data_IF_637914351431
#
_entry.id   IF_637914351431
#
_cell.length_a   1.000
_cell.length_b   1.000
_cell.length_c   1.000
_cell.angle_alpha   90.00
_cell.angle_beta   90.00
_cell.angle_gamma   90.00
#
_symmetry.space_group_name_H-M   'P 1'
#
loop_
_entity.id
_entity.type
_entity.pdbx_description
1 polymer ?
#
# COMPACT_ATOMS: atom_id res chain seq x y z
N UNK A 1 9.97 -6.54 46.78
CA UNK A 1 8.90 -6.73 45.61
C UNK A 1 9.23 -5.35 44.67
N UNK A 2 10.38 -5.13 44.01
CA UNK A 2 10.11 -4.32 42.75
C UNK A 2 10.11 -4.51 41.67
N UNK A 3 8.94 -4.22 41.15
CA UNK A 3 8.47 -4.27 39.83
C UNK A 3 9.63 -3.33 38.68
N UNK A 4 9.98 -4.02 37.84
CA UNK A 4 10.87 -3.65 36.76
C UNK A 4 10.20 -2.47 36.04
N UNK A 5 10.08 -1.79 35.66
CA UNK A 5 9.53 -0.80 34.80
C UNK A 5 9.92 -1.26 33.28
N UNK A 6 9.21 -2.11 32.61
CA UNK A 6 10.13 -2.03 30.87
C UNK A 6 9.77 -0.68 30.30
N UNK A 7 11.22 -0.05 30.08
CA UNK A 7 11.48 0.96 29.54
C UNK A 7 11.11 0.72 28.10
N UNK A 8 10.34 1.72 27.72
CA UNK A 8 9.92 1.46 26.17
C UNK A 8 11.30 2.10 25.74
N UNK A 9 11.21 1.18 24.71
CA UNK A 9 13.04 1.70 23.35
C UNK A 9 12.00 2.66 22.64
N UNK A 10 12.57 3.73 22.19
CA UNK A 10 12.72 4.60 21.61
C UNK A 10 12.63 4.22 19.99
N UNK A 11 11.58 3.54 19.21
CA UNK A 11 11.50 3.01 17.92
C UNK A 11 12.09 3.95 16.85
N UNK A 12 13.16 3.07 16.36
CA UNK A 12 13.87 4.41 15.06
C UNK A 12 13.23 5.03 14.55
N UNK A 13 13.30 6.02 14.13
CA UNK A 13 12.43 6.71 13.39
C UNK A 13 12.69 6.48 11.89
N UNK A 14 13.23 5.00 11.12
CA UNK A 14 12.71 4.54 9.72
C UNK A 14 12.00 3.52 10.13
N UNK A 15 11.59 2.98 11.15
CA UNK A 15 11.11 1.43 11.27
C UNK A 15 9.72 1.61 11.84
N UNK A 16 9.03 2.72 12.19
CA UNK A 16 7.53 3.20 12.59
C UNK A 16 6.80 5.00 12.21
N UNK A 17 7.23 4.93 10.54
CA UNK A 17 6.09 6.07 10.30
C UNK A 17 5.10 5.87 9.81
N UNK A 18 4.15 5.14 10.81
CA UNK A 18 2.52 4.75 10.63
C UNK A 18 2.15 3.49 10.51
N UNK A 19 2.43 2.74 11.85
CA UNK A 19 2.24 1.83 12.34
C UNK A 19 1.36 2.29 13.12
N UNK A 20 0.41 2.32 13.78
CA UNK A 20 -0.58 2.16 14.52
C UNK A 20 -0.93 1.20 15.36
N UNK A 21 -0.66 -0.09 15.29
CA UNK A 21 -0.56 -1.20 15.41
C UNK A 21 0.22 -2.25 14.70
N UNK A 22 1.16 -2.70 15.28
CA UNK A 22 2.08 -4.18 14.65
C UNK A 22 1.41 -5.21 14.84
N UNK A 23 1.24 -6.03 13.62
CA UNK A 23 0.93 -7.40 13.57
C UNK A 23 1.69 -8.37 14.32
N UNK A 24 2.83 -8.30 14.54
CA UNK A 24 3.98 -8.86 15.52
C UNK A 24 3.68 -9.03 16.90
N UNK A 25 3.29 -7.64 17.06
CA UNK A 25 3.02 -7.44 18.74
C UNK A 25 1.06 -7.95 19.10
N UNK A 26 0.82 -8.07 17.64
CA UNK A 26 -0.88 -8.24 18.00
C UNK A 26 -0.45 -10.15 18.21
N UNK A 27 0.68 -10.88 17.27
CA UNK A 27 0.42 -12.15 17.70
C UNK A 27 1.48 -12.72 19.06
N UNK A 28 2.15 -11.83 19.56
CA UNK A 28 2.94 -11.80 21.01
C UNK A 28 2.04 -11.83 21.64
N UNK A 29 0.81 -10.50 21.66
CA UNK A 29 -0.16 -10.05 22.70
C UNK A 29 -1.26 -11.78 22.82
N UNK A 30 -1.34 -12.23 22.15
CA UNK A 30 -2.33 -13.57 21.24
C UNK A 30 -1.32 -14.47 22.22
N UNK A 31 -0.32 -14.83 22.45
CA UNK A 31 0.34 -15.85 22.63
C UNK A 31 0.24 -15.68 24.27
N UNK A 32 0.66 -14.53 24.64
CA UNK A 32 0.60 -13.97 26.19
C UNK A 32 -0.68 -14.42 27.11
N UNK A 33 -1.59 -14.27 26.40
CA UNK A 33 -3.28 -14.02 26.94
C UNK A 33 -4.53 -15.25 26.39
N UNK A 34 -3.57 -15.35 25.27
CA UNK A 34 -5.01 -16.56 24.65
C UNK A 34 -5.74 -16.24 24.38
N UNK A 35 -5.88 -15.10 24.01
CA UNK A 35 -7.44 -14.57 23.78
C UNK A 35 -6.98 -13.31 22.36
N UNK A 36 -8.12 -13.04 21.91
CA UNK A 36 -7.68 -12.24 20.52
C UNK A 36 -8.62 -10.87 21.62
N UNK A 37 -9.73 -10.79 21.86
CA UNK A 37 -10.05 -9.91 22.19
C UNK A 37 -9.85 -9.43 23.52
N UNK A 38 -8.65 -10.21 24.47
CA UNK A 38 -7.51 -9.42 25.72
C UNK A 38 -6.36 -8.94 25.22
N UNK A 39 -6.18 -9.17 23.96
CA UNK A 39 -5.08 -9.05 22.83
C UNK A 39 -5.31 -7.79 22.11
N UNK A 40 -6.40 -7.65 21.57
CA UNK A 40 -7.40 -6.52 21.16
C UNK A 40 -7.36 -5.01 21.95
N UNK A 41 -7.75 -5.65 23.52
CA UNK A 41 -7.89 -4.29 24.28
C UNK A 41 -6.64 -3.93 25.10
N UNK A 42 -5.84 -5.12 25.33
CA UNK A 42 -4.62 -4.47 25.36
C UNK A 42 -3.74 -3.55 24.46
N UNK A 43 -3.95 -3.36 23.03
CA UNK A 43 -3.56 -2.82 22.09
C UNK A 43 -4.63 -1.59 21.46
N UNK A 44 -5.23 -1.69 22.21
CA UNK A 44 -6.25 -0.54 22.13
C UNK A 44 -6.66 -0.79 20.74
N UNK A 45 -6.98 -1.54 20.46
CA UNK A 45 -7.64 -2.39 18.96
C UNK A 45 -9.08 -2.78 19.46
N UNK A 46 -10.25 -2.39 18.46
CA UNK A 46 -11.50 -3.23 18.29
C UNK A 46 -11.28 -4.75 18.03
N UNK A 47 -12.36 -5.44 18.80
CA UNK A 47 -12.33 -6.86 18.59
C UNK A 47 -12.24 -6.99 17.14
N UNK A 48 -13.05 -6.58 16.18
CA UNK A 48 -12.98 -6.94 14.66
C UNK A 48 -11.87 -6.66 14.01
N UNK A 49 -10.91 -5.72 14.58
CA UNK A 49 -9.63 -5.26 13.95
C UNK A 49 -8.94 -6.16 13.83
N UNK A 50 -8.73 -6.75 15.32
CA UNK A 50 -7.84 -8.38 15.54
C UNK A 50 -8.24 -9.11 14.70
N UNK A 51 -9.37 -9.19 14.80
CA UNK A 51 -9.92 -10.08 13.65
C UNK A 51 -9.74 -10.20 12.57
N UNK A 52 -9.96 -9.40 12.10
CA UNK A 52 -9.59 -8.97 10.65
C UNK A 52 -7.96 -8.81 9.96
N UNK A 53 -7.55 -8.60 10.99
CA UNK A 53 -5.63 -8.29 11.36
C UNK A 53 -5.17 -10.38 11.28
N UNK A 54 -6.02 -11.12 12.38
CA UNK A 54 -5.61 -12.65 12.13
C UNK A 54 -6.20 -12.97 10.63
N UNK A 55 -7.36 -12.92 10.28
CA UNK A 55 -7.80 -13.80 9.12
C UNK A 55 -6.58 -12.91 7.88
N UNK A 56 -6.26 -12.21 8.03
CA UNK A 56 -5.07 -11.58 6.62
C UNK A 56 -4.04 -12.13 6.88
N UNK A 57 -3.48 -12.31 7.84
CA UNK A 57 -2.50 -12.97 8.56
C UNK A 57 -1.88 -14.56 8.56
N UNK A 58 -3.52 -15.41 8.07
CA UNK A 58 -3.59 -16.21 7.93
C UNK A 58 -3.63 -16.58 6.69
N UNK A 59 -4.18 -15.77 5.77
CA UNK A 59 -4.83 -16.22 4.93
C UNK A 59 -3.25 -16.02 3.93
N UNK A 60 -2.54 -15.01 4.07
CA UNK A 60 -0.79 -14.93 4.02
C UNK A 60 0.05 -16.00 3.79
N UNK A 61 -0.51 -16.77 4.87
CA UNK A 61 0.36 -17.64 5.45
C UNK A 61 0.11 -19.14 4.83
N UNK A 62 1.00 -19.90 4.74
CA UNK A 62 0.76 -21.11 4.06
C UNK A 62 0.08 -21.82 5.27
N UNK A 63 0.02 -21.65 6.41
CA UNK A 63 -0.91 -22.50 7.21
C UNK A 63 -0.98 -21.32 8.45
N UNK A 64 -2.22 -21.46 9.32
CA UNK A 64 -2.44 -20.73 10.27
C UNK A 64 -1.63 -20.87 11.28
N UNK A 65 -1.35 -19.27 11.37
CA UNK A 65 -0.89 -18.81 12.41
C UNK A 65 -1.44 -18.87 13.67
N UNK A 66 -2.13 -18.35 14.07
CA UNK A 66 -3.33 -18.52 15.29
C UNK A 66 -4.50 -19.43 14.73
N UNK A 67 -4.74 -20.40 16.08
CA UNK A 67 -5.50 -21.43 15.43
C UNK A 67 -6.80 -20.92 16.81
N UNK A 68 -8.01 -20.84 16.24
CA UNK A 68 -9.14 -20.97 17.47
C UNK A 68 -9.38 -22.27 18.31
N UNK A 69 -9.54 -21.88 19.82
CA UNK A 69 -9.84 -22.94 20.60
C UNK A 69 -11.70 -22.75 20.96
N UNK A 70 -12.06 -23.64 20.44
CA UNK A 70 -13.31 -24.24 20.79
C UNK A 70 -13.83 -23.81 21.89
N UNK A 71 -14.59 -23.09 22.27
CA UNK A 71 -14.73 -22.58 23.92
C UNK A 71 -16.24 -22.85 24.61
N UNK A 72 -16.55 -23.83 25.50
CA UNK A 72 -17.56 -24.01 25.85
C UNK A 72 -18.26 -22.66 26.81
N UNK A 73 -18.90 -22.75 27.97
CA UNK A 73 -19.63 -21.74 29.10
C UNK A 73 -18.91 -20.62 28.91
N UNK A 74 -17.88 -19.88 28.69
CA UNK A 74 -17.16 -19.37 28.82
C UNK A 74 -16.30 -18.42 27.71
N UNK A 75 -16.34 -19.04 26.71
CA UNK A 75 -16.08 -18.21 25.29
C UNK A 75 -14.58 -19.29 24.75
N UNK A 76 -14.55 -18.98 23.52
CA UNK A 76 -13.15 -19.58 22.74
C UNK A 76 -12.11 -18.81 22.79
N UNK A 77 -10.86 -19.79 23.18
CA UNK A 77 -9.92 -19.10 23.06
C UNK A 77 -8.94 -19.10 21.71
N UNK A 78 -8.07 -18.22 21.94
CA UNK A 78 -7.05 -18.22 20.35
C UNK A 78 -5.66 -18.40 21.13
N UNK A 79 -4.81 -19.32 20.17
CA UNK A 79 -3.18 -19.80 20.79
C UNK A 79 -2.91 -19.51 18.93
N UNK A 80 -1.34 -19.42 19.72
CA UNK A 80 -0.67 -19.24 18.03
C UNK A 80 -0.02 -20.71 17.99
N UNK A 81 -0.04 -20.98 16.98
CA UNK A 81 0.19 -22.65 15.83
C UNK A 81 1.68 -22.26 16.16
N UNK A 82 2.26 -23.78 16.49
CA UNK A 82 3.71 -23.81 16.03
C UNK A 82 4.58 -23.25 15.44
N UNK A 83 3.80 -22.95 14.01
CA UNK A 83 4.75 -22.09 12.90
C UNK A 83 4.09 -20.74 13.13
N UNK A 84 3.31 -20.33 14.03
CA UNK A 84 2.90 -19.21 14.50
C UNK A 84 4.05 -18.45 15.30
N UNK A 85 4.55 -19.06 16.40
CA UNK A 85 5.43 -18.50 17.40
C UNK A 85 6.58 -19.12 16.53
N UNK A 86 7.21 -19.85 15.80
CA UNK A 86 8.37 -19.65 15.19
C UNK A 86 8.46 -18.35 14.24
N UNK A 87 7.38 -18.59 13.60
CA UNK A 87 7.33 -16.79 12.94
C UNK A 87 8.23 -15.84 13.74
N UNK A 88 7.17 -15.42 14.73
CA UNK A 88 7.24 -14.59 16.18
C UNK A 88 8.48 -14.07 16.10
N UNK A 89 9.24 -15.77 16.74
CA UNK A 89 10.80 -15.31 16.77
C UNK A 89 11.81 -15.36 15.80
N UNK A 90 11.62 -15.80 14.48
CA UNK A 90 12.52 -15.22 13.44
C UNK A 90 12.27 -13.99 13.04
N UNK A 91 11.34 -13.47 12.99
CA UNK A 91 10.85 -11.92 12.60
C UNK A 91 11.30 -10.98 13.84
N UNK A 92 11.38 -11.42 14.56
CA UNK A 92 11.52 -10.56 16.25
C UNK A 92 14.04 -10.69 15.89
N UNK A 93 13.93 -11.30 15.34
CA UNK A 93 15.34 -11.48 15.40
C UNK A 93 16.04 -10.45 14.30
N UNK A 94 15.22 -11.00 13.10
CA UNK A 94 15.67 -9.80 11.63
C UNK A 94 15.23 -8.49 11.83
N UNK A 95 14.37 -7.80 12.62
CA UNK A 95 13.98 -6.33 12.93
C UNK A 95 14.98 -5.75 14.11
N UNK A 96 15.15 -6.62 14.77
CA UNK A 96 16.47 -6.20 15.58
C UNK A 96 18.13 -6.11 14.65
N UNK A 97 18.30 -7.18 13.74
CA UNK A 97 19.57 -6.88 12.88
C UNK A 97 19.69 -5.58 12.04
N UNK A 98 17.98 -5.73 11.01
CA UNK A 98 17.61 -4.17 10.44
C UNK A 98 17.88 -3.08 11.05
N UNK A 99 17.38 -3.12 11.95
CA UNK A 99 17.62 -1.87 13.05
C UNK A 99 19.24 -1.38 12.96
N UNK A 100 20.02 -2.34 13.82
CA UNK A 100 21.17 -2.06 13.97
C UNK A 100 22.27 -2.24 12.26
N UNK A 101 21.56 -2.32 11.29
CA UNK A 101 22.11 -2.38 9.75
C UNK A 101 22.30 -0.86 9.79
N UNK A 102 20.67 -0.31 9.79
CA UNK A 102 20.38 0.85 9.16
C UNK A 102 20.69 1.97 9.72
N UNK A 103 20.83 2.10 11.13
CA UNK A 103 21.09 2.96 12.37
C UNK A 103 23.01 2.91 11.97
N UNK A 104 23.40 2.21 11.42
CA UNK A 104 25.06 2.10 10.95
C UNK A 104 25.12 2.74 9.53
N UNK A 105 24.28 2.41 8.54
CA UNK A 105 23.98 2.71 7.05
C UNK A 105 23.78 4.06 6.98
N UNK A 106 22.91 4.37 7.94
CA UNK A 106 23.03 6.32 8.49
C UNK A 106 24.11 6.74 8.51
N UNK A 107 25.04 6.27 9.07
CA UNK A 107 26.29 7.25 9.67
C UNK A 107 27.34 7.17 8.92
N UNK A 108 27.12 6.63 7.83
CA UNK A 108 27.96 6.30 6.71
C UNK A 108 28.04 6.77 5.14
N UNK A 109 26.26 6.82 5.08
CA UNK A 109 26.40 7.37 3.86
C UNK A 109 25.17 8.35 3.85
N UNK A 110 25.76 9.51 3.33
CA UNK A 110 24.83 10.70 3.42
C UNK A 110 23.74 10.72 2.44
N UNK A 111 22.91 11.41 3.25
CA UNK A 111 20.94 11.30 2.48
C UNK A 111 20.70 9.78 2.45
N UNK A 112 21.16 8.66 2.62
CA UNK A 112 20.69 7.98 2.76
C UNK A 112 18.98 7.19 3.45
N UNK A 113 18.68 8.42 4.02
CA UNK A 113 17.17 8.20 4.82
C UNK A 113 15.89 8.72 3.30
N UNK A 114 16.38 9.54 2.75
CA UNK A 114 16.10 10.07 1.33
C UNK A 114 15.95 9.12 0.19
N UNK A 115 17.45 8.24 0.30
CA UNK A 115 17.15 7.03 -1.32
C UNK A 115 16.60 6.22 -0.56
N UNK A 116 16.97 5.19 0.89
CA UNK A 116 16.49 4.17 1.32
C UNK A 116 14.99 3.85 0.59
N UNK A 117 13.82 4.92 0.80
CA UNK A 117 12.51 4.56 0.42
C UNK A 117 12.47 4.19 -1.33
N UNK A 118 13.54 4.73 -1.74
CA UNK A 118 13.38 3.89 -3.57
C UNK A 118 14.16 3.49 -3.49
N UNK A 119 15.20 2.76 -2.85
CA UNK A 119 15.87 1.37 -2.65
C UNK A 119 14.73 0.19 -2.50
N UNK A 120 13.84 0.67 -1.47
CA UNK A 120 12.57 -0.19 -1.57
C UNK A 120 12.01 -0.80 -2.32
N UNK A 121 11.95 0.20 -2.83
CA UNK A 121 10.71 0.36 -4.45
C UNK A 121 11.15 -0.32 -5.13
N UNK A 122 12.98 -0.83 -5.47
CA UNK A 122 13.05 -1.90 -6.88
C UNK A 122 13.10 -3.33 -6.35
N UNK A 123 12.77 -3.88 -4.75
CA UNK A 123 12.45 -4.78 -4.16
C UNK A 123 10.79 -5.07 -4.70
N UNK A 124 9.84 -4.07 -4.80
CA UNK A 124 8.38 -4.12 -5.15
C UNK A 124 8.04 -5.33 -7.00
N UNK A 125 7.93 -6.01 -6.69
CA UNK A 125 7.60 -6.54 -8.04
C UNK A 125 5.74 -6.44 -8.13
N UNK A 126 4.85 -6.15 -9.31
CA UNK A 126 3.71 -5.97 -9.32
C UNK A 126 3.63 -6.12 -10.97
N UNK A 127 2.19 -6.52 -11.48
CA UNK A 127 1.99 -6.80 -12.99
C UNK A 127 1.55 -5.20 -13.30
N UNK A 128 1.17 -4.52 -12.00
CA UNK A 128 0.71 -2.57 -12.35
C UNK A 128 1.99 -2.23 -13.54
N UNK A 129 1.96 -1.78 -14.46
CA UNK A 129 3.16 -1.44 -15.24
C UNK A 129 3.43 0.62 -15.06
N UNK A 130 1.79 1.18 -14.69
CA UNK A 130 1.83 2.14 -14.05
C UNK A 130 2.02 2.11 -12.36
N UNK A 131 2.99 2.74 -11.90
CA UNK A 131 3.87 2.87 -10.35
C UNK A 131 4.07 4.45 -10.29
N UNK A 132 3.36 5.30 -9.95
CA UNK A 132 3.37 6.34 -9.57
C UNK A 132 3.59 6.51 -7.91
N UNK A 133 4.84 7.56 -7.67
CA UNK A 133 5.41 7.87 -6.24
C UNK A 133 5.00 9.30 -6.33
N UNK A 134 3.76 9.30 -4.70
CA UNK A 134 3.10 11.21 -4.87
C UNK A 134 2.81 10.84 -2.77
N UNK A 135 3.22 11.91 -2.84
CA UNK A 135 2.65 12.86 -1.47
C UNK A 135 1.39 12.36 -1.17
N UNK A 136 0.42 11.84 0.23
CA UNK A 136 -1.23 11.93 0.28
C UNK A 136 -1.04 13.62 0.68
N UNK A 137 -1.79 14.36 -0.06
CA UNK A 137 -2.52 15.82 0.00
C UNK A 137 -3.28 16.03 0.80
N UNK A 138 -4.38 15.08 0.77
CA UNK A 138 -5.86 14.97 1.67
C UNK A 138 -6.36 13.33 1.51
N UNK A 139 -6.88 13.18 2.93
CA UNK A 139 -7.43 11.97 2.92
C UNK A 139 -9.27 12.86 3.26
N UNK A 140 -10.01 12.56 2.77
CA UNK A 140 -11.91 12.80 2.95
C UNK A 140 -12.43 11.37 3.46
N UNK A 141 -12.33 10.68 4.45
CA UNK A 141 -13.30 9.84 5.10
C UNK A 141 -15.09 10.02 4.90
N UNK A 142 -15.56 8.84 4.23
CA UNK A 142 -16.89 8.55 4.81
C UNK A 142 -17.42 7.49 5.48
N UNK A 143 -18.16 7.10 5.51
CA UNK A 143 -18.73 6.00 6.92
C UNK A 143 -18.06 4.70 6.23
N UNK A 144 -18.15 4.38 4.99
CA UNK A 144 -17.45 3.09 4.13
C UNK A 144 -16.50 3.71 3.43
N UNK A 145 -16.28 4.62 2.79
CA UNK A 145 -15.35 4.67 1.88
C UNK A 145 -14.47 5.96 2.43
N UNK A 146 -13.37 6.36 2.23
CA UNK A 146 -12.21 7.12 1.88
C UNK A 146 -11.35 7.96 0.41
N UNK A 147 -11.86 8.64 0.10
CA UNK A 147 -11.11 9.61 -1.30
C UNK A 147 -10.00 9.64 -0.98
N UNK A 148 -8.73 9.46 -1.24
CA UNK A 148 -7.52 10.18 -0.80
C UNK A 148 -6.82 10.54 -1.90
N UNK A 149 -6.21 12.04 -1.94
CA UNK A 149 -5.45 12.56 -2.97
C UNK A 149 -3.96 12.38 -3.44
N UNK A 150 -3.46 12.24 -4.27
CA UNK A 150 -1.42 11.99 -3.73
C UNK A 150 -1.52 12.97 -4.89
N UNK A 151 -0.75 13.96 -4.73
CA UNK A 151 0.37 14.63 -5.64
C UNK A 151 1.35 13.98 -5.90
N UNK A 152 1.74 13.94 -6.98
CA UNK A 152 2.59 12.50 -7.74
C UNK A 152 3.68 13.47 -8.64
N UNK A 153 3.29 15.07 -8.43
CA UNK A 153 4.26 15.56 -8.84
C UNK A 153 4.55 16.10 -10.07
N UNK A 154 5.13 17.70 -10.72
CA UNK A 154 4.82 18.29 -11.76
C UNK A 154 3.41 18.59 -12.43
N UNK A 155 2.97 19.11 -10.93
CA UNK A 155 1.31 19.77 -11.01
C UNK A 155 -0.04 18.42 -11.25
N UNK A 156 0.85 17.02 -11.47
CA UNK A 156 -0.22 15.75 -11.70
C UNK A 156 -0.86 15.67 -10.07
N UNK A 157 -2.07 15.26 -10.19
CA UNK A 157 -2.51 14.35 -8.99
C UNK A 157 -3.27 13.06 -9.26
N UNK A 158 -3.58 12.07 -8.17
CA UNK A 158 -4.25 11.10 -8.71
C UNK A 158 -4.94 10.75 -7.51
N UNK A 159 -6.34 10.76 -7.32
CA UNK A 159 -7.64 10.20 -6.48
C UNK A 159 -7.70 8.99 -6.25
N UNK A 160 -7.92 8.16 -5.64
CA UNK A 160 -7.85 6.90 -5.29
C UNK A 160 -9.36 6.87 -4.00
N UNK A 161 -9.74 5.85 -4.53
CA UNK A 161 -11.17 5.61 -3.51
C UNK A 161 -10.85 4.40 -3.10
N UNK A 162 -10.88 4.13 -1.55
CA UNK A 162 -10.40 2.68 -0.93
C UNK A 162 -11.55 2.84 -0.13
N UNK A 163 -11.37 2.08 1.14
CA UNK A 163 -12.31 1.36 1.87
C UNK A 163 -11.72 2.35 3.06
N UNK A 164 -12.23 3.05 4.14
CA UNK A 164 -12.20 3.13 5.44
C UNK A 164 -11.20 2.12 6.22
N UNK A 165 -11.47 1.07 5.82
CA UNK A 165 -10.52 0.43 6.62
C UNK A 165 -9.33 -0.05 6.05
N UNK A 166 -9.44 0.13 4.92
CA UNK A 166 -8.03 0.08 3.78
C UNK A 166 -7.01 1.59 4.55
N UNK A 167 -7.51 2.49 4.23
CA UNK A 167 -6.72 4.41 5.62
C UNK A 167 -6.46 3.38 6.36
N UNK A 168 -7.16 2.70 7.41
CA UNK A 168 -6.45 2.01 8.60
C UNK A 168 -5.45 1.08 8.77
N UNK A 169 -5.75 0.17 7.44
CA UNK A 169 -4.68 -0.72 7.60
C UNK A 169 -3.59 -0.13 6.79
N UNK A 170 -3.77 0.47 6.00
CA UNK A 170 -2.10 1.64 5.85
C UNK A 170 -1.59 2.54 6.57
N UNK A 171 -2.56 2.74 6.90
CA UNK A 171 -2.61 3.82 7.87
C UNK A 171 -1.63 5.39 7.11
N UNK A 172 -2.81 5.59 6.31
CA UNK A 172 -2.17 6.63 5.09
C UNK A 172 -2.74 8.16 6.77
N UNK A 173 -1.52 8.76 6.28
CA UNK A 173 -1.74 10.56 6.96
C UNK A 173 -1.43 11.37 6.05
N UNK A 174 -1.90 12.56 5.82
CA UNK A 174 -1.49 13.51 5.04
C UNK A 174 -0.10 14.12 5.06
N UNK A 175 0.87 13.87 3.75
CA UNK A 175 1.98 14.09 4.12
C UNK A 175 3.09 12.69 3.83
N UNK A 176 2.13 11.55 3.77
CA UNK A 176 2.81 10.54 3.77
C UNK A 176 2.90 9.88 2.56
N UNK A 177 4.24 9.22 2.10
CA UNK A 177 4.91 9.32 0.87
C UNK A 177 4.05 7.46 0.41
N UNK A 178 3.35 7.21 -0.29
CA UNK A 178 2.24 6.41 -1.38
C UNK A 178 2.62 5.91 -2.36
N UNK A 179 2.80 5.02 -2.74
CA UNK A 179 2.40 4.43 -4.28
C UNK A 179 1.23 4.28 -4.61
N UNK A 180 0.79 4.82 -6.03
CA UNK A 180 -0.28 4.36 -6.88
C UNK A 180 -0.26 3.34 -7.54
N UNK A 181 -0.64 2.45 -7.79
CA UNK A 181 -0.29 1.33 -8.52
C UNK A 181 -1.92 1.47 -9.69
N UNK A 182 -1.70 1.56 -10.77
CA UNK A 182 -2.85 1.06 -11.60
C UNK A 182 -2.21 0.24 -12.80
N UNK A 183 -3.58 -1.01 -13.06
CA UNK A 183 -3.27 -1.66 -14.56
C UNK A 183 -3.48 -0.65 -15.92
N UNK A 184 -2.88 -1.27 -16.80
CA UNK A 184 -2.82 -0.41 -18.03
C UNK A 184 -3.89 -0.30 -18.89
N UNK A 185 -4.38 -1.64 -18.44
CA UNK A 185 -6.03 -2.35 -19.05
C UNK A 185 -7.33 -1.24 -18.25
N UNK A 186 -6.97 -0.57 -17.52
CA UNK A 186 -7.70 0.31 -16.30
C UNK A 186 -7.89 1.92 -17.26
N UNK A 187 -6.96 2.31 -17.70
CA UNK A 187 -6.70 3.45 -18.06
C UNK A 187 -7.42 3.48 -19.69
N UNK A 188 -8.34 4.75 -19.88
CA UNK A 188 -8.87 5.10 -20.86
C UNK A 188 -8.35 6.16 -21.41
N UNK A 189 -8.24 6.15 -22.91
CA UNK A 189 -7.33 7.34 -23.50
C UNK A 189 -8.27 8.13 -24.04
N UNK A 190 -8.68 9.31 -24.14
CA UNK A 190 -9.33 10.40 -24.94
C UNK A 190 -8.10 11.43 -25.65
N UNK A 191 -9.03 11.28 -26.96
CA UNK A 191 -8.15 12.81 -27.67
C UNK A 191 -9.24 13.44 -27.64
N UNK A 192 -10.07 13.71 -27.04
CA UNK A 192 -11.18 15.28 -26.40
C UNK A 192 -10.46 15.36 -24.81
N UNK A 193 -9.83 16.78 -24.57
CA UNK A 193 -9.78 16.92 -23.10
C UNK A 193 -10.79 17.62 -23.08
N UNK A 194 -11.53 18.02 -23.25
CA UNK A 194 -12.68 18.51 -22.67
C UNK A 194 -13.87 17.69 -22.67
N UNK A 195 -13.70 16.06 -21.89
CA UNK A 195 -14.68 15.56 -22.18
C UNK A 195 -14.91 15.59 -20.46
N UNK A 196 -16.60 15.34 -20.33
CA UNK A 196 -17.09 15.55 -18.73
C UNK A 196 -16.92 14.11 -18.86
N UNK A 197 -16.40 13.55 -18.02
CA UNK A 197 -16.91 12.20 -17.47
C UNK A 197 -16.50 11.83 -15.83
N UNK A 198 -17.15 11.02 -15.30
CA UNK A 198 -17.24 10.64 -14.18
C UNK A 198 -16.18 9.83 -13.75
N UNK A 199 -14.91 9.92 -13.75
CA UNK A 199 -13.64 9.13 -14.10
C UNK A 199 -12.87 11.00 -13.16
N UNK A 200 -12.43 10.43 -11.90
CA UNK A 200 -11.76 11.77 -10.94
C UNK A 200 -10.10 11.75 -11.28
N UNK A 201 -9.30 11.25 -12.18
CA UNK A 201 -7.83 11.37 -12.84
C UNK A 201 -8.56 11.43 -14.03
N UNK A 202 -7.38 12.26 -14.36
CA UNK A 202 -7.41 13.14 -15.86
C UNK A 202 -6.21 13.30 -15.97
N UNK A 203 -5.25 12.97 -16.40
CA UNK A 203 -3.68 12.94 -16.73
C UNK A 203 -3.34 13.13 -18.30
N UNK A 204 -3.44 14.33 -18.98
CA UNK A 204 -2.83 15.32 -20.19
C UNK A 204 -1.53 14.86 -20.16
N UNK A 205 -1.27 14.58 -21.45
CA UNK A 205 0.13 13.97 -21.80
C UNK A 205 0.10 13.60 -23.28
N UNK A 206 1.69 13.45 -24.01
CA UNK A 206 1.66 13.32 -25.25
C UNK A 206 2.05 11.69 -25.81
N UNK A 207 1.51 11.24 -26.44
CA UNK A 207 2.10 9.78 -27.09
C UNK A 207 3.28 9.62 -27.20
N UNK A 208 4.23 8.89 -26.77
CA UNK A 208 5.65 8.55 -27.33
C UNK A 208 5.96 7.93 -27.59
N UNK A 209 4.94 6.60 -27.46
CA UNK A 209 5.24 5.21 -27.80
C UNK A 209 3.65 4.54 -28.47
N UNK A 210 3.93 3.88 -29.41
CA UNK A 210 2.05 3.12 -29.78
C UNK A 210 2.82 1.47 -30.80
N UNK A 211 2.49 0.90 -30.17
CA UNK A 211 2.89 -0.74 -30.13
C UNK A 211 1.40 -1.68 -30.28
N UNK A 212 1.18 -1.66 -31.92
CA UNK A 212 0.42 -2.64 -32.26
C UNK A 212 0.95 -3.97 -31.80
N UNK A 213 -0.28 -4.86 -31.22
CA UNK A 213 0.09 -6.01 -30.84
C UNK A 213 -1.30 -7.06 -31.74
N UNK A 214 -0.90 -8.27 -31.68
CA UNK A 214 -2.25 -8.99 -31.84
C UNK A 214 -4.10 -8.62 -32.05
N UNK A 215 -3.72 -8.44 -30.51
CA UNK A 215 -5.28 -7.72 -30.12
C UNK A 215 -5.49 -6.80 -29.90
N UNK A 216 -4.29 -6.38 -28.79
CA UNK A 216 -4.44 -4.96 -28.24
C UNK A 216 -3.10 -4.80 -28.50
N UNK A 217 -3.30 -2.88 -28.25
CA UNK A 217 -2.43 -2.32 -28.40
C UNK A 217 -1.55 -1.66 -27.00
N UNK A 218 -0.25 -1.35 -26.61
CA UNK A 218 0.48 -0.87 -25.96
C UNK A 218 0.73 0.86 -26.20
N UNK A 219 0.20 2.21 -25.46
CA UNK A 219 0.23 3.23 -25.71
C UNK A 219 1.09 3.63 -24.64
N UNK A 220 1.83 4.55 -24.62
CA UNK A 220 2.80 5.14 -23.54
C UNK A 220 2.52 6.93 -23.67
N UNK A 221 2.06 7.10 -22.78
CA UNK A 221 2.21 9.09 -22.49
C UNK A 221 3.21 9.66 -21.92
N UNK A 222 3.85 10.32 -22.48
CA UNK A 222 4.88 11.27 -21.52
C UNK A 222 3.73 12.23 -20.89
N UNK A 223 3.45 11.97 -19.60
CA UNK A 223 3.10 13.24 -18.77
C UNK A 223 3.88 14.72 -18.48
N UNK A 224 2.90 15.96 -17.93
CA UNK A 224 3.56 16.73 -18.32
C UNK A 224 5.10 17.14 -17.01
N UNK A 225 4.61 16.18 -16.34
CA UNK A 225 5.55 15.99 -14.75
C UNK A 225 6.64 15.13 -15.00
N UNK A 226 6.67 14.71 -16.45
CA UNK A 226 7.92 13.86 -17.50
C UNK A 226 8.07 12.46 -16.95
N UNK A 227 7.07 12.28 -16.20
CA UNK A 227 6.39 10.41 -15.57
C UNK A 227 5.53 9.86 -16.99
N UNK A 228 6.33 8.58 -16.90
CA UNK A 228 5.39 7.49 -18.54
C UNK A 228 3.98 7.25 -17.71
N UNK A 229 2.89 6.79 -18.58
CA UNK A 229 2.06 6.32 -18.20
C UNK A 229 1.56 5.35 -19.28
N UNK A 230 1.52 4.32 -18.99
CA UNK A 230 1.15 2.91 -20.16
C UNK A 230 -0.66 2.51 -20.09
N UNK A 231 -1.03 2.58 -21.06
CA UNK A 231 -2.44 2.07 -21.32
C UNK A 231 -2.50 1.10 -22.41
N UNK A 232 -3.57 -0.10 -21.85
CA UNK A 232 -3.58 -1.08 -23.04
C UNK A 232 -5.05 -0.86 -23.62
N UNK A 233 -5.22 -0.26 -25.08
CA UNK A 233 -6.23 -0.66 -25.83
C UNK A 233 -6.44 -1.59 -26.86
N UNK A 234 -8.13 -1.41 -27.29
CA UNK A 234 -7.92 -2.14 -28.63
C UNK A 234 -6.98 -1.75 -29.84
N UNK A 235 -6.68 -2.07 -31.01
CA UNK A 235 -6.14 -2.13 -31.86
C UNK A 235 -7.17 -0.80 -32.82
N UNK A 236 -8.58 -1.25 -32.66
CA UNK A 236 -9.00 -0.15 -33.25
C UNK A 236 -9.62 1.39 -32.52
N UNK A 237 -9.15 0.64 -31.26
CA UNK A 237 -9.24 2.58 -30.97
C UNK A 237 -8.01 3.27 -31.16
N UNK A 238 -6.72 2.65 -31.42
CA UNK A 238 -5.67 3.34 -31.97
C UNK A 238 -6.20 3.86 -33.37
N UNK A 239 -6.53 3.14 -34.09
CA UNK A 239 -6.56 3.69 -35.72
C UNK A 239 -7.93 4.78 -35.59
N UNK A 240 -8.67 4.49 -34.38
CA UNK A 240 -9.91 5.53 -34.73
C UNK A 240 -10.43 6.75 -33.87
N UNK A 241 -9.15 6.99 -32.90
CA UNK A 241 -8.34 7.72 -32.19
C UNK A 241 -7.18 8.55 -33.18
N UNK A 242 -6.61 7.79 -34.43
CA UNK A 242 -5.14 8.05 -34.99
C UNK A 242 -4.24 8.22 -33.90
N UNK A 243 -4.36 7.35 -33.04
CA UNK A 243 -3.13 7.67 -32.14
C UNK A 243 -1.83 7.40 -32.66
N UNK A 244 -0.95 8.24 -32.93
CA UNK A 244 0.39 8.14 -32.72
C UNK A 244 1.62 8.86 -32.00
N UNK A 245 2.75 8.70 -32.52
CA UNK A 245 3.91 9.73 -31.59
C UNK A 245 3.77 11.31 -31.80
N UNK A 246 3.69 11.89 -30.97
CA UNK A 246 3.56 13.52 -31.15
C UNK A 246 1.79 13.47 -30.68
N UNK A 247 0.84 12.38 -31.12
CA UNK A 247 -0.55 13.01 -30.53
C UNK A 247 -0.87 13.23 -28.98
N UNK A 248 -1.03 14.43 -28.37
CA UNK A 248 -1.91 14.66 -27.03
C UNK A 248 -2.77 13.64 -27.03
N UNK A 249 -3.33 13.11 -25.50
CA UNK A 249 -4.06 12.60 -24.72
C UNK A 249 -4.42 13.08 -23.83
N UNK A 250 -5.84 12.49 -23.23
CA UNK A 250 -5.47 12.43 -21.79
C UNK A 250 -6.48 11.44 -21.31
N UNK A 251 -5.37 10.77 -20.42
CA UNK A 251 -5.85 9.24 -19.65
C UNK A 251 -6.63 9.69 -18.52
N UNK A 252 -7.66 9.02 -18.47
CA UNK A 252 -8.97 8.99 -17.97
C UNK A 252 -8.59 7.25 -16.78
N UNK A 253 -8.71 7.84 -15.50
CA UNK A 253 -8.75 6.54 -14.55
C UNK A 253 -9.83 6.58 -13.60
N UNK A 254 -10.40 5.49 -13.47
CA UNK A 254 -11.65 5.82 -12.48
C UNK A 254 -10.63 5.56 -11.01
N UNK A 255 -11.14 6.51 -9.87
CA UNK A 255 -10.55 6.24 -8.28
C UNK A 255 -10.47 4.81 -7.90
N UNK A 256 -11.95 4.20 -8.00
CA UNK A 256 -12.06 2.77 -7.78
C UNK A 256 -10.59 2.07 -8.52
N UNK A 257 -9.73 2.24 -9.42
CA UNK A 257 -9.29 1.60 -9.90
C UNK A 257 -7.40 1.83 -9.87
N UNK A 258 -7.48 2.77 -8.89
CA UNK A 258 -6.17 3.42 -8.19
C UNK A 258 -5.87 2.08 -6.92
N UNK A 259 -5.26 1.62 -7.20
CA UNK A 259 -4.70 0.73 -5.36
C UNK A 259 -3.56 1.49 -5.31
N UNK A 260 -3.90 1.75 -3.52
CA UNK A 260 -2.66 2.42 -2.89
C UNK A 260 -1.34 1.47 -2.16
N UNK A 261 -0.28 1.73 -1.96
CA UNK A 261 0.33 0.80 -1.52
C UNK A 261 1.74 1.88 -0.52
N UNK A 262 2.03 1.09 0.64
CA UNK A 262 2.95 1.93 1.04
C UNK A 262 4.17 0.72 1.13
N UNK A 263 5.09 1.37 1.81
CA UNK A 263 6.53 0.34 1.72
C UNK A 263 6.91 0.45 3.59
N UNK A 264 6.47 -1.06 4.12
CA UNK A 264 6.53 -1.29 5.75
C UNK A 264 7.79 -1.82 5.59
#
# INVERSE_FOLDING_TARGET
MKKAAVQKQDKSPLMNRGRKYDHLELLEQIDACGSITAAANLMGMSYKTAWDAVEAINNLAESPLVERRVGGRNGGGAVLTAHGRRLVSVYRHLDKEREQTLNQLNQVVDDFESYYPLIRRFDMKTSARNQFSGKVKTIKTGEVNAEVVLDIGGGDEIVSNITRDSVGHLELTEGMDVYALIKSSWVILSSNNNLKTSSRNALTGTVVRCHEGAVNAEVIVELRGGKTLTAIITNDSVRDMALKTGTEVTALIKSSNVILAVVS
#
